data_IF_039886039961
#
_entry.id   IF_039886039961
#
_cell.length_a   1.000
_cell.length_b   1.000
_cell.length_c   1.000
_cell.angle_alpha   90.00
_cell.angle_beta   90.00
_cell.angle_gamma   90.00
#
_symmetry.space_group_name_H-M   'P 1'
#
loop_
_entity.id
_entity.type
_entity.pdbx_description
1 polymer ?
#
# COMPACT_ATOMS: atom_id res chain seq x y z
N UNK A 1 29.22 -49.46 48.51
CA UNK A 1 28.51 -50.36 47.91
C UNK A 1 26.87 -49.84 46.95
N UNK A 2 27.41 -49.55 45.71
CA UNK A 2 26.39 -48.86 45.03
C UNK A 2 25.24 -49.97 44.71
N UNK A 3 24.27 -49.07 45.43
CA UNK A 3 22.95 -50.15 45.47
C UNK A 3 22.24 -49.35 44.01
N UNK A 4 22.20 -49.81 42.85
CA UNK A 4 21.10 -49.72 41.79
C UNK A 4 20.04 -50.15 42.10
N UNK A 5 18.73 -49.78 41.87
CA UNK A 5 17.23 -49.74 41.83
C UNK A 5 17.02 -49.94 40.33
N UNK A 6 16.78 -50.63 39.73
CA UNK A 6 15.87 -51.06 38.85
C UNK A 6 13.97 -51.52 39.59
N UNK A 7 13.41 -51.46 39.13
CA UNK A 7 12.58 -51.03 37.67
C UNK A 7 11.20 -50.57 38.29
N UNK A 8 10.51 -49.78 37.46
CA UNK A 8 8.87 -49.63 37.17
C UNK A 8 8.76 -49.14 36.25
N UNK A 9 9.21 -49.37 35.11
CA UNK A 9 8.60 -48.96 33.68
C UNK A 9 7.22 -49.21 33.52
N UNK A 10 6.02 -49.12 33.41
CA UNK A 10 4.59 -49.14 33.32
C UNK A 10 4.67 -49.77 32.28
N UNK A 11 4.69 -51.11 32.15
CA UNK A 11 4.08 -51.32 30.73
C UNK A 11 2.72 -51.47 30.30
N UNK A 12 2.88 -51.03 29.55
CA UNK A 12 1.63 -50.35 28.41
C UNK A 12 0.74 -51.78 28.30
N UNK A 13 0.27 -52.48 28.61
CA UNK A 13 -0.87 -53.95 28.10
C UNK A 13 -1.43 -53.95 27.29
N UNK A 14 -1.52 -53.26 26.12
CA UNK A 14 -2.67 -52.73 24.73
C UNK A 14 -2.92 -54.40 25.00
N UNK A 15 -3.61 -55.77 25.41
CA UNK A 15 -3.98 -56.49 25.26
C UNK A 15 -5.50 -56.47 24.88
N UNK A 16 -6.04 -56.48 23.83
CA UNK A 16 -7.45 -56.30 23.08
C UNK A 16 -7.27 -57.29 21.72
N UNK A 17 -8.04 -57.96 21.41
CA UNK A 17 -8.19 -59.21 20.00
C UNK A 17 -7.83 -58.24 18.90
N UNK A 18 -6.91 -59.30 18.65
CA UNK A 18 -5.72 -58.09 17.56
C UNK A 18 -7.20 -58.47 16.09
N UNK A 19 -8.09 -59.24 16.10
CA UNK A 19 -9.06 -58.89 14.78
C UNK A 19 -9.85 -57.88 15.00
N UNK A 20 -10.54 -58.02 16.49
CA UNK A 20 -11.41 -56.89 17.28
C UNK A 20 -10.90 -55.03 16.58
N UNK A 21 -9.88 -55.04 17.19
CA UNK A 21 -9.05 -54.24 17.35
C UNK A 21 -8.77 -53.45 15.73
N UNK A 22 -8.53 -54.21 15.27
CA UNK A 22 -8.34 -53.89 13.54
C UNK A 22 -9.23 -53.67 12.84
N UNK A 23 -10.84 -54.33 13.26
CA UNK A 23 -11.67 -53.94 12.56
C UNK A 23 -12.58 -52.30 13.45
N UNK A 24 -12.20 -51.87 14.19
CA UNK A 24 -12.46 -50.77 15.38
C UNK A 24 -11.38 -50.06 14.58
N UNK A 25 -10.26 -49.86 14.64
CA UNK A 25 -9.26 -49.15 14.16
C UNK A 25 -9.36 -49.06 12.13
N UNK A 26 -9.82 -49.85 11.31
CA UNK A 26 -10.39 -49.75 10.06
C UNK A 26 -11.11 -48.89 9.93
N UNK A 27 -12.29 -49.08 11.29
CA UNK A 27 -13.92 -47.87 10.54
C UNK A 27 -13.17 -46.41 10.69
N UNK A 28 -12.29 -46.58 12.07
CA UNK A 28 -11.85 -45.33 12.53
C UNK A 28 -10.83 -44.48 10.96
N UNK A 29 -10.25 -45.25 10.88
CA UNK A 29 -9.70 -44.38 9.57
C UNK A 29 -10.17 -44.29 8.18
N UNK A 30 -11.51 -44.84 8.16
CA UNK A 30 -12.34 -44.88 6.82
C UNK A 30 -13.26 -43.43 7.53
N UNK A 31 -13.29 -43.25 8.49
CA UNK A 31 -14.67 -42.18 9.14
C UNK A 31 -13.07 -40.82 8.96
N UNK A 32 -12.12 -40.62 9.11
CA UNK A 32 -10.74 -39.94 9.14
C UNK A 32 -10.48 -39.68 8.03
N UNK A 33 -10.11 -40.58 6.91
CA UNK A 33 -10.25 -40.64 5.93
C UNK A 33 -11.60 -39.81 4.82
N UNK A 34 -12.76 -39.91 5.16
CA UNK A 34 -14.04 -39.42 4.47
C UNK A 34 -13.49 -37.88 5.30
N UNK A 35 -13.82 -37.38 6.67
CA UNK A 35 -13.10 -35.99 7.11
C UNK A 35 -12.16 -35.15 5.87
N UNK A 36 -11.13 -36.49 5.74
CA UNK A 36 -9.56 -35.55 4.82
C UNK A 36 -10.46 -35.42 3.51
N UNK A 37 -11.44 -35.81 2.88
CA UNK A 37 -11.69 -35.77 1.69
C UNK A 37 -12.68 -34.53 1.89
N UNK A 38 -13.86 -34.49 2.37
CA UNK A 38 -14.97 -33.15 3.32
C UNK A 38 -13.35 -32.13 2.95
N UNK A 39 -12.72 -32.03 3.81
CA UNK A 39 -11.85 -31.07 4.30
C UNK A 39 -11.36 -30.33 3.02
N UNK A 40 -10.45 -31.53 2.09
CA UNK A 40 -9.61 -30.97 0.85
C UNK A 40 -10.58 -30.57 -0.55
N UNK A 41 -11.79 -30.78 -0.22
CA UNK A 41 -13.50 -30.19 -1.14
C UNK A 41 -13.67 -28.68 -0.42
N UNK A 42 -13.68 -28.60 0.61
CA UNK A 42 -13.95 -27.00 1.49
C UNK A 42 -12.91 -26.08 1.06
N UNK A 43 -11.49 -26.95 0.89
CA UNK A 43 -10.58 -25.72 1.25
C UNK A 43 -10.55 -25.21 -1.03
N UNK A 44 -10.97 -26.52 -1.66
CA UNK A 44 -10.98 -26.14 -2.75
C UNK A 44 -11.89 -25.17 -3.25
N UNK A 45 -13.20 -24.95 -3.01
CA UNK A 45 -14.25 -24.40 -2.84
C UNK A 45 -13.84 -23.07 -2.34
N UNK A 46 -13.34 -23.24 -1.12
CA UNK A 46 -12.64 -21.72 -1.00
C UNK A 46 -11.45 -21.07 -1.89
N UNK A 47 -10.79 -21.89 -2.31
CA UNK A 47 -9.70 -21.53 -3.31
C UNK A 47 -10.42 -20.83 -4.51
N UNK A 48 -11.25 -21.33 -5.00
CA UNK A 48 -12.10 -20.85 -6.06
C UNK A 48 -13.02 -19.76 -5.74
N UNK A 49 -14.14 -19.32 -4.65
CA UNK A 49 -14.58 -18.36 -4.58
C UNK A 49 -13.12 -17.07 -4.14
N UNK A 50 -12.34 -17.39 -3.38
CA UNK A 50 -11.31 -16.36 -3.45
C UNK A 50 -10.95 -15.68 -4.73
N UNK A 51 -10.80 -16.99 -5.61
CA UNK A 51 -10.29 -16.91 -7.27
C UNK A 51 -11.17 -15.46 -7.77
N UNK A 52 -12.67 -16.44 -7.99
CA UNK A 52 -13.49 -15.46 -8.53
C UNK A 52 -13.52 -13.77 -7.89
N UNK A 53 -13.55 -13.84 -6.07
CA UNK A 53 -13.82 -12.61 -5.46
C UNK A 53 -12.46 -11.43 -6.07
N UNK A 54 -11.29 -12.38 -6.14
CA UNK A 54 -9.73 -11.56 -6.83
C UNK A 54 -9.96 -11.07 -7.99
N UNK A 55 -10.98 -11.58 -9.29
CA UNK A 55 -11.11 -11.50 -10.64
C UNK A 55 -12.16 -10.41 -10.41
N UNK A 56 -13.24 -10.25 -9.39
CA UNK A 56 -14.47 -9.69 -9.72
C UNK A 56 -13.61 -8.04 -9.18
N UNK A 57 -12.65 -8.08 -8.20
CA UNK A 57 -12.03 -6.75 -8.05
C UNK A 57 -11.38 -6.11 -8.64
N UNK A 58 -10.24 -7.29 -9.88
CA UNK A 58 -9.51 -6.71 -10.39
C UNK A 58 -10.00 -6.27 -11.78
N UNK A 59 -11.85 -6.69 -12.19
CA UNK A 59 -12.62 -6.19 -12.98
C UNK A 59 -12.91 -4.57 -12.65
N UNK A 60 -13.27 -4.69 -11.32
CA UNK A 60 -13.34 -3.47 -10.93
C UNK A 60 -12.68 -2.46 -10.88
N UNK A 61 -11.42 -2.56 -10.41
CA UNK A 61 -10.39 -1.65 -10.54
C UNK A 61 -9.89 -1.31 -12.12
N UNK A 62 -10.16 -1.86 -12.79
CA UNK A 62 -9.70 -2.24 -14.31
C UNK A 62 -11.05 -0.90 -15.28
N UNK A 63 -12.14 -1.05 -15.13
CA UNK A 63 -13.28 -0.59 -15.22
C UNK A 63 -13.19 1.24 -14.39
N UNK A 64 -12.41 1.19 -12.87
CA UNK A 64 -12.55 2.35 -12.57
C UNK A 64 -11.19 3.40 -13.05
N UNK A 65 -10.19 2.75 -13.62
CA UNK A 65 -9.04 3.39 -13.94
C UNK A 65 -9.21 3.95 -15.21
N UNK A 66 -9.88 3.22 -16.01
CA UNK A 66 -10.34 3.40 -17.53
C UNK A 66 -10.86 4.52 -17.08
N UNK A 67 -11.84 4.93 -16.04
CA UNK A 67 -13.25 5.85 -15.85
C UNK A 67 -12.10 6.93 -15.32
N UNK A 68 -11.56 6.60 -14.58
CA UNK A 68 -10.30 7.95 -14.25
C UNK A 68 -9.39 8.27 -14.93
N UNK A 69 -8.97 7.39 -15.78
CA UNK A 69 -7.93 8.06 -17.14
C UNK A 69 -9.12 9.26 -17.80
N UNK A 70 -10.90 8.87 -18.37
CA UNK A 70 -11.16 9.27 -19.06
C UNK A 70 -11.23 11.13 -18.53
N UNK A 71 -11.57 10.78 -16.95
CA UNK A 71 -11.77 11.85 -16.26
C UNK A 71 -10.66 12.85 -16.30
N UNK A 72 -9.20 12.24 -16.27
CA UNK A 72 -7.91 13.25 -16.16
C UNK A 72 -7.81 13.42 -17.56
N UNK A 73 -8.06 12.61 -18.28
CA UNK A 73 -8.00 13.09 -19.83
C UNK A 73 -8.77 14.51 -20.56
N UNK A 74 -10.01 14.63 -19.92
CA UNK A 74 -11.29 15.41 -19.60
C UNK A 74 -10.65 16.65 -19.00
N UNK A 75 -10.43 16.44 -17.94
CA UNK A 75 -9.75 17.27 -16.97
C UNK A 75 -8.44 18.31 -17.34
N UNK A 76 -7.34 17.71 -18.09
CA UNK A 76 -6.32 18.11 -18.70
C UNK A 76 -7.01 18.77 -20.03
N UNK A 77 -7.82 18.09 -21.09
CA UNK A 77 -8.03 19.30 -22.28
C UNK A 77 -9.13 19.94 -21.56
N UNK A 78 -9.72 19.92 -20.78
CA UNK A 78 -10.20 21.18 -20.05
C UNK A 78 -9.56 22.20 -19.84
N UNK A 79 -8.45 21.80 -18.57
CA UNK A 79 -7.12 22.64 -18.56
C UNK A 79 -6.51 23.94 -20.15
N UNK A 80 -6.73 22.62 -21.24
CA UNK A 80 -5.97 22.93 -22.42
C UNK A 80 -6.79 24.24 -22.73
N UNK A 81 -7.99 24.22 -23.27
CA UNK A 81 -9.07 24.46 -23.47
C UNK A 81 -9.73 25.95 -22.94
N UNK A 82 -9.41 25.71 -21.39
CA UNK A 82 -9.87 27.35 -20.89
C UNK A 82 -8.56 28.00 -20.77
N UNK A 83 -7.34 27.64 -21.37
CA UNK A 83 -6.44 28.58 -21.76
C UNK A 83 -7.08 29.73 -23.01
N UNK A 84 -8.40 29.80 -23.70
CA UNK A 84 -8.73 31.05 -24.05
C UNK A 84 -8.96 32.37 -23.30
N UNK A 85 -7.97 33.09 -23.36
CA UNK A 85 -7.92 34.37 -22.84
C UNK A 85 -8.96 35.08 -22.63
N UNK A 86 -9.74 35.13 -21.07
CA UNK A 86 -10.31 35.56 -20.78
C UNK A 86 -9.69 36.20 -19.52
N UNK A 87 -9.77 38.06 -19.44
CA UNK A 87 -9.35 38.77 -18.33
C UNK A 87 -10.01 38.38 -16.85
N UNK A 88 -9.99 37.36 -16.86
CA UNK A 88 -10.26 37.49 -14.99
C UNK A 88 -9.43 36.46 -14.40
N UNK A 89 -8.59 36.89 -13.62
CA UNK A 89 -7.51 36.32 -12.65
C UNK A 89 -8.07 35.36 -11.66
N UNK A 90 -8.26 33.91 -11.72
CA UNK A 90 -8.33 33.50 -9.96
C UNK A 90 -6.94 33.29 -9.33
N UNK A 91 -6.37 34.10 -8.95
CA UNK A 91 -5.20 34.02 -8.32
C UNK A 91 -4.51 32.81 -8.48
N UNK A 92 -2.99 33.32 -8.89
CA UNK A 92 -2.42 31.96 -8.82
C UNK A 92 -1.32 32.73 -8.13
N UNK A 93 -0.47 31.54 -7.20
CA UNK A 93 0.87 31.42 -6.40
C UNK A 93 1.82 31.63 -7.79
N UNK A 94 1.77 32.00 -9.11
CA UNK A 94 2.16 32.43 -10.18
C UNK A 94 2.10 32.95 -11.32
N UNK A 95 2.11 34.22 -11.12
CA UNK A 95 1.84 35.20 -12.91
C UNK A 95 3.32 34.79 -13.52
N UNK A 96 3.38 34.39 -14.72
CA UNK A 96 4.53 34.44 -16.07
C UNK A 96 3.54 35.53 -16.30
N UNK A 97 4.94 36.89 -16.09
CA UNK A 97 4.81 38.01 -16.87
C UNK A 97 5.83 37.87 -18.24
N UNK A 98 5.58 37.99 -19.64
CA UNK A 98 6.33 38.05 -20.77
C UNK A 98 6.42 39.92 -20.51
N UNK A 99 7.33 40.49 -19.75
CA UNK A 99 7.78 41.92 -19.70
C UNK A 99 8.53 41.66 -18.71
N UNK A 100 9.62 42.08 -19.51
CA UNK A 100 11.36 42.19 -19.41
C UNK A 100 12.45 41.22 -18.64
N UNK A 101 12.78 40.58 -20.19
CA UNK A 101 13.97 39.72 -19.94
C UNK A 101 15.18 39.68 -18.85
N UNK A 102 14.76 40.65 -18.28
CA UNK A 102 16.42 40.62 -17.20
C UNK A 102 15.98 41.10 -15.71
N UNK A 103 15.47 40.36 -14.98
CA UNK A 103 15.35 40.88 -13.63
C UNK A 103 15.01 39.66 -12.78
N UNK A 104 15.13 38.31 -13.16
CA UNK A 104 14.95 37.26 -12.52
C UNK A 104 16.13 36.87 -11.76
N UNK A 105 17.34 37.20 -12.48
CA UNK A 105 18.81 37.07 -12.55
C UNK A 105 18.87 37.58 -10.95
N UNK A 106 18.13 38.51 -10.06
CA UNK A 106 18.63 39.49 -9.02
C UNK A 106 17.78 38.99 -7.73
N UNK A 107 17.30 38.02 -7.49
CA UNK A 107 16.78 37.40 -6.94
C UNK A 107 17.73 36.41 -5.65
N UNK A 108 17.57 36.89 -4.16
CA UNK A 108 18.27 36.03 -3.19
C UNK A 108 17.29 36.17 -1.96
N UNK A 109 17.61 34.31 -1.40
CA UNK A 109 16.83 33.79 -0.38
C UNK A 109 17.78 34.78 1.08
N UNK A 110 16.66 35.09 2.11
CA UNK A 110 17.62 35.87 3.14
C UNK A 110 18.07 34.21 4.20
N UNK A 111 19.19 34.56 4.25
CA UNK A 111 19.81 33.52 5.20
C UNK A 111 19.39 33.10 6.50
N UNK A 112 18.46 34.27 7.21
CA UNK A 112 17.92 34.18 8.21
C UNK A 112 16.38 33.42 8.51
N UNK A 113 15.39 33.80 7.73
CA UNK A 113 14.20 33.64 7.50
C UNK A 113 13.74 32.93 6.36
N UNK A 114 14.63 33.18 5.36
CA UNK A 114 14.03 32.34 3.72
C UNK A 114 13.26 33.45 2.99
N UNK A 115 13.36 34.53 3.41
CA UNK A 115 12.56 35.08 2.56
C UNK A 115 13.14 35.98 1.48
N UNK A 116 12.46 35.78 -0.04
CA UNK A 116 13.50 36.25 -0.95
C UNK A 116 13.01 37.48 -0.77
N UNK A 117 14.63 37.98 -1.58
CA UNK A 117 14.98 39.50 -1.28
C UNK A 117 15.79 39.63 -2.36
N UNK A 118 16.14 40.86 -3.24
CA UNK A 118 16.38 41.51 -4.47
C UNK A 118 17.77 41.60 -3.24
N UNK A 119 18.88 41.57 -4.59
CA UNK A 119 20.31 41.15 -4.52
C UNK A 119 20.56 43.16 -4.07
N UNK A 120 20.27 44.03 -4.62
CA UNK A 120 20.52 45.70 -4.66
C UNK A 120 19.72 45.47 -3.29
N UNK A 121 19.29 44.93 -2.52
CA UNK A 121 18.63 44.84 -0.99
C UNK A 121 19.83 44.74 0.47
N UNK A 122 20.46 45.35 0.67
CA UNK A 122 21.07 45.64 2.17
C UNK A 122 20.25 44.73 3.10
N UNK A 123 19.15 44.67 3.18
CA UNK A 123 18.47 44.13 4.39
C UNK A 123 17.11 43.83 4.29
N UNK A 124 16.64 42.56 4.78
CA UNK A 124 16.05 41.49 4.54
C UNK A 124 14.66 42.48 5.12
N UNK A 125 13.55 42.86 4.22
CA UNK A 125 12.49 43.26 4.63
C UNK A 125 11.47 42.82 5.24
N UNK A 126 11.51 41.71 6.03
CA UNK A 126 11.15 40.66 6.18
C UNK A 126 11.50 40.30 8.03
N UNK A 127 12.54 40.03 7.97
CA UNK A 127 13.07 40.07 9.19
C UNK A 127 14.71 41.44 9.56
N UNK A 128 14.79 41.80 8.73
CA UNK A 128 15.45 43.25 9.42
C UNK A 128 17.22 42.53 8.85
N UNK A 129 17.74 41.49 9.07
CA UNK A 129 18.62 41.11 8.72
C UNK A 129 19.37 41.49 7.70
N UNK A 130 20.76 41.84 7.79
CA UNK A 130 21.46 42.36 6.76
C UNK A 130 22.18 41.14 5.73
N UNK A 131 22.02 41.81 4.63
CA UNK A 131 22.30 40.90 3.35
C UNK A 131 23.27 41.23 2.58
N UNK A 132 24.41 40.00 2.54
CA UNK A 132 25.86 40.73 1.88
C UNK A 132 25.87 41.31 0.20
N UNK A 133 25.92 42.85 0.10
CA UNK A 133 26.04 43.25 -1.76
C UNK A 133 27.31 42.70 -1.95
N UNK A 134 27.50 41.84 -2.81
CA UNK A 134 28.67 42.25 -3.47
C UNK A 134 28.48 42.82 -5.27
#
# INVERSE_FOLDING_TARGET
MRRRRPVLGTALLIGASRSAARHEVEEQARRDAEIQREAEIRRLEEEKREAHAQLAIKEAVSQEVGRQERQSQLAYDQAMTKGGITNQTPQPGVHPSYGDDSHEANIRYCVGCGNACKREDNFCGRCGRKQFST
#
